data_IF_075532139924
#
_entry.id   IF_075532139924
#
_cell.length_a   1.000
_cell.length_b   1.000
_cell.length_c   1.000
_cell.angle_alpha   90.00
_cell.angle_beta   90.00
_cell.angle_gamma   90.00
#
_symmetry.space_group_name_H-M   'P 1'
#
loop_
_entity.id
_entity.type
_entity.pdbx_description
1 polymer ?
#
# COMPACT_ATOMS: atom_id res chain seq x y z
N UNK A 1 -1.81 1.75 -18.00
CA UNK A 1 -2.00 3.22 -17.33
C UNK A 1 -0.47 3.49 -17.14
N UNK A 2 -0.58 4.94 -16.88
CA UNK A 2 0.72 5.53 -16.11
C UNK A 2 0.76 5.98 -14.85
N UNK A 3 0.96 5.14 -14.33
CA UNK A 3 1.50 6.04 -12.71
C UNK A 3 1.58 7.93 -12.77
N UNK A 4 0.69 8.50 -12.43
CA UNK A 4 1.35 9.75 -11.83
C UNK A 4 2.01 10.17 -10.92
N UNK A 5 2.44 11.51 -10.49
CA UNK A 5 3.16 12.10 -9.25
C UNK A 5 2.04 12.85 -8.82
N UNK A 6 2.13 12.59 -7.64
CA UNK A 6 0.93 13.35 -6.71
C UNK A 6 2.04 14.04 -5.48
N UNK A 7 1.51 14.87 -4.97
CA UNK A 7 2.08 16.05 -4.29
C UNK A 7 0.86 16.22 -3.04
N UNK A 8 0.96 16.18 -1.94
CA UNK A 8 0.24 16.98 -0.57
C UNK A 8 1.07 17.76 0.05
N UNK A 9 0.75 18.57 1.22
CA UNK A 9 1.65 19.15 2.21
C UNK A 9 1.94 18.06 2.90
N UNK A 10 3.74 17.84 2.69
CA UNK A 10 4.71 17.24 3.35
C UNK A 10 4.82 16.08 2.54
N UNK A 11 4.30 15.59 1.63
CA UNK A 11 4.34 14.01 1.17
C UNK A 11 4.82 14.56 -0.35
N UNK A 12 5.64 13.42 -1.36
CA UNK A 12 5.15 13.53 -2.68
C UNK A 12 5.26 12.36 -2.81
N UNK A 13 4.14 11.52 -3.86
CA UNK A 13 4.65 9.88 -4.31
C UNK A 13 4.89 10.38 -5.94
N UNK A 14 5.98 9.90 -6.23
CA UNK A 14 6.58 9.58 -7.30
C UNK A 14 5.89 8.21 -8.21
N UNK A 15 5.91 7.95 -9.61
CA UNK A 15 5.95 6.80 -9.66
C UNK A 15 7.25 5.37 -8.76
N UNK A 16 6.75 4.43 -8.68
CA UNK A 16 7.32 3.46 -8.23
C UNK A 16 8.94 2.81 -9.09
N UNK A 17 9.82 2.81 -9.11
CA UNK A 17 10.97 2.63 -9.97
C UNK A 17 11.70 1.41 -8.97
N UNK A 18 12.44 0.38 -9.84
CA UNK A 18 12.87 -0.92 -9.45
C UNK A 18 14.20 -0.77 -8.22
N UNK A 19 14.67 0.53 -9.07
CA UNK A 19 15.78 1.38 -8.29
C UNK A 19 15.51 1.40 -7.23
N UNK A 20 14.21 1.52 -6.06
CA UNK A 20 13.84 1.91 -4.71
C UNK A 20 13.69 0.76 -4.09
N UNK A 21 14.88 -0.58 -4.74
CA UNK A 21 14.69 -1.55 -4.03
C UNK A 21 15.47 -1.44 -2.62
N UNK A 22 16.81 -0.78 -2.92
CA UNK A 22 17.08 -0.60 -1.63
C UNK A 22 17.16 0.32 -0.81
N UNK A 23 16.66 1.70 -0.64
CA UNK A 23 15.76 1.88 0.02
C UNK A 23 14.86 1.32 0.80
N UNK A 24 13.61 0.26 0.05
CA UNK A 24 12.43 -0.38 0.34
C UNK A 24 12.72 -1.51 0.93
N UNK A 25 13.80 -2.02 1.00
CA UNK A 25 14.34 -3.13 1.71
C UNK A 25 14.32 -3.18 2.83
N UNK A 26 14.88 -1.58 3.80
CA UNK A 26 14.61 -1.41 4.99
C UNK A 26 13.14 -2.13 5.47
N UNK A 27 11.95 -2.03 4.32
CA UNK A 27 10.45 -2.53 5.00
C UNK A 27 10.75 -3.80 4.59
N UNK A 28 10.81 -4.01 3.79
CA UNK A 28 10.58 -5.77 3.25
C UNK A 28 11.28 -6.92 3.38
N UNK A 29 12.71 -6.29 4.25
CA UNK A 29 13.48 -7.27 4.80
C UNK A 29 13.41 -6.82 6.52
N UNK A 30 12.05 -6.21 6.82
CA UNK A 30 12.46 -5.90 8.34
C UNK A 30 10.91 -7.14 8.82
N UNK A 31 11.55 -8.17 9.80
CA UNK A 31 10.71 -8.93 9.92
C UNK A 31 9.15 -8.44 10.37
N UNK A 32 9.23 -7.20 11.17
CA UNK A 32 8.15 -7.03 12.27
C UNK A 32 7.08 -5.65 10.93
N UNK A 33 7.77 -5.54 10.09
CA UNK A 33 7.19 -4.70 9.07
C UNK A 33 6.46 -5.45 8.31
N UNK A 34 6.57 -6.76 7.92
CA UNK A 34 6.75 -7.73 7.05
C UNK A 34 5.52 -9.22 7.70
N UNK A 35 5.57 -8.93 9.57
CA UNK A 35 4.48 -9.60 9.64
C UNK A 35 3.37 -9.97 8.95
N UNK A 36 2.83 -9.41 8.69
CA UNK A 36 0.95 -9.29 7.95
C UNK A 36 1.28 -9.64 6.62
N UNK A 37 1.90 -9.65 6.17
CA UNK A 37 1.94 -9.87 4.54
C UNK A 37 2.26 -11.42 4.20
N UNK A 38 1.10 -11.49 3.15
CA UNK A 38 1.21 -12.88 2.54
C UNK A 38 2.47 -13.66 2.25
N UNK A 39 3.76 -13.12 2.22
CA UNK A 39 5.07 -14.05 2.52
C UNK A 39 5.55 -13.49 3.64
N UNK A 40 7.00 -14.13 4.06
CA UNK A 40 7.84 -13.54 4.75
C UNK A 40 8.90 -12.52 4.30
N UNK A 41 8.92 -11.62 4.98
CA UNK A 41 9.93 -10.81 4.96
C UNK A 41 11.28 -10.99 3.58
N UNK A 42 11.38 -10.09 3.02
CA UNK A 42 12.77 -10.41 2.13
C UNK A 42 14.15 -10.69 2.66
N UNK A 43 15.17 -11.56 2.03
CA UNK A 43 16.04 -11.53 2.39
C UNK A 43 17.56 -10.88 1.65
N UNK A 44 16.98 -10.03 0.62
CA UNK A 44 17.63 -9.36 -0.18
C UNK A 44 17.45 -8.51 -1.26
N UNK A 45 17.94 -7.11 -1.25
CA UNK A 45 17.80 -6.46 -2.18
C UNK A 45 17.37 -6.35 -3.28
N UNK A 46 17.98 -7.48 -4.05
CA UNK A 46 17.47 -8.22 -5.24
C UNK A 46 15.83 -8.86 -4.99
N UNK A 47 15.82 -9.70 -4.33
CA UNK A 47 13.78 -9.67 -4.32
C UNK A 47 13.03 -8.95 -4.18
N UNK A 48 13.53 -7.61 -3.24
CA UNK A 48 12.88 -6.68 -3.05
C UNK A 48 13.02 -5.94 -4.78
N UNK A 49 13.46 -5.86 -5.74
CA UNK A 49 13.90 -5.68 -6.80
C UNK A 49 13.05 -6.42 -7.63
N UNK A 50 13.21 -7.49 -7.61
CA UNK A 50 11.74 -8.46 -8.13
C UNK A 50 10.85 -7.80 -8.03
N UNK A 51 10.32 -7.83 -6.76
CA UNK A 51 9.03 -7.81 -6.11
C UNK A 51 8.41 -6.63 -6.82
N UNK A 52 9.00 -5.33 -6.53
CA UNK A 52 8.52 -3.64 -6.96
C UNK A 52 8.20 -4.30 -8.63
N UNK A 53 9.53 -4.36 -9.20
CA UNK A 53 9.09 -4.94 -10.48
C UNK A 53 7.70 -5.81 -11.11
N UNK A 54 7.54 -6.79 -10.32
CA UNK A 54 6.28 -7.37 -10.71
C UNK A 54 5.05 -6.82 -10.00
N UNK A 55 4.92 -5.90 -9.13
CA UNK A 55 4.01 -5.10 -8.60
C UNK A 55 4.06 -4.26 -9.65
N UNK A 56 4.56 -3.65 -10.18
CA UNK A 56 4.54 -1.89 -11.71
C UNK A 56 4.11 -2.91 -12.83
N UNK A 57 4.39 -4.26 -13.12
CA UNK A 57 4.02 -4.89 -14.15
C UNK A 57 2.21 -5.49 -13.94
N UNK A 58 1.81 -5.48 -12.82
CA UNK A 58 0.48 -5.79 -12.94
C UNK A 58 -0.35 -5.36 -13.59
N UNK A 59 -1.30 -5.50 -14.73
CA UNK A 59 -2.15 -4.47 -15.64
C UNK A 59 -2.92 -4.40 -14.16
N UNK A 60 -3.13 -2.70 -14.66
CA UNK A 60 -4.10 -2.01 -13.53
C UNK A 60 -3.57 -1.55 -12.18
N UNK A 61 -2.25 -1.68 -12.07
CA UNK A 61 -1.41 -1.18 -11.08
C UNK A 61 -0.76 0.08 -11.51
N UNK A 62 -1.13 0.76 -9.73
CA UNK A 62 -0.81 2.57 -10.13
C UNK A 62 0.59 2.23 -8.95
N UNK A 63 1.07 2.00 -8.98
CA UNK A 63 2.37 2.12 -7.68
C UNK A 63 3.29 3.18 -7.58
N UNK A 64 3.34 3.89 -6.50
CA UNK A 64 4.14 4.48 -5.99
C UNK A 64 4.78 4.59 -5.05
N UNK A 65 6.19 5.28 -5.07
CA UNK A 65 7.18 5.94 -3.74
C UNK A 65 6.63 6.60 -3.32
N UNK A 66 6.86 6.88 -1.26
CA UNK A 66 6.28 7.86 -0.69
C UNK A 66 7.64 8.42 -0.17
N UNK A 67 7.42 9.43 -0.89
CA UNK A 67 8.58 10.57 -0.74
C UNK A 67 8.43 11.62 0.15
N UNK A 68 9.22 12.28 0.70
CA UNK A 68 9.04 13.73 1.74
C UNK A 68 9.11 14.81 0.70
N UNK A 69 9.76 14.86 -0.34
CA UNK A 69 9.99 15.72 -1.44
C UNK A 69 10.22 15.30 -2.82
N UNK A 70 10.06 13.62 -2.91
CA UNK A 70 10.60 13.37 -4.17
C UNK A 70 11.74 12.80 -4.28
N UNK A 71 12.64 12.49 -3.40
CA UNK A 71 13.84 12.08 -3.27
C UNK A 71 13.49 10.49 -3.15
N UNK A 72 14.61 10.15 -1.67
CA UNK A 72 14.73 8.21 -1.35
C UNK A 72 13.06 7.91 -1.00
N UNK A 73 12.88 6.96 -1.47
CA UNK A 73 11.43 6.21 -1.05
C UNK A 73 11.47 5.87 0.72
N UNK A 74 11.10 6.47 1.09
CA UNK A 74 10.57 6.21 2.72
C UNK A 74 8.94 4.90 2.84
N UNK A 75 8.25 4.63 2.06
CA UNK A 75 7.26 3.45 1.97
C UNK A 75 7.24 3.80 0.40
N UNK A 76 6.01 2.64 0.01
CA UNK A 76 5.40 2.41 -1.04
C UNK A 76 3.73 2.28 -0.86
N UNK A 77 3.14 2.88 -1.56
CA UNK A 77 1.80 2.87 -1.79
C UNK A 77 1.58 2.35 -3.25
N UNK A 78 0.43 1.20 -3.64
CA UNK A 78 -0.02 0.60 -4.57
C UNK A 78 -1.33 0.56 -4.25
N UNK A 79 -2.56 1.04 -6.03
CA UNK A 79 -3.42 1.01 -6.38
C UNK A 79 -4.02 0.08 -7.37
N UNK A 80 -4.78 -0.99 -7.01
CA UNK A 80 -4.62 -1.84 -8.01
C UNK A 80 -5.87 -2.25 -8.45
N UNK A 81 -6.19 -1.63 -9.65
CA UNK A 81 -7.97 -1.67 -10.90
C UNK A 81 -7.87 -2.91 -11.01
N UNK A 82 -8.71 -3.50 -9.93
CA UNK A 82 -9.59 -4.77 -10.34
C UNK A 82 -10.38 -5.32 -11.16
N UNK A 83 -11.21 -4.02 -11.42
CA UNK A 83 -12.39 -3.87 -12.63
C UNK A 83 -12.51 -2.23 -12.72
N UNK A 84 -13.70 -2.61 -13.75
CA UNK A 84 -14.14 -1.01 -13.86
C UNK A 84 -14.85 -0.57 -12.58
N UNK A 85 -14.29 0.72 -11.98
CA UNK A 85 -14.85 1.42 -11.13
C UNK A 85 -14.09 1.18 -9.57
N UNK A 86 -13.62 -0.18 -9.66
CA UNK A 86 -13.17 -0.82 -8.54
C UNK A 86 -11.30 -1.13 -8.21
N UNK A 87 -10.91 -0.90 -6.71
CA UNK A 87 -9.94 -0.92 -6.84
C UNK A 87 -8.88 -1.37 -5.38
N UNK A 88 -8.14 -1.70 -4.97
CA UNK A 88 -7.65 -2.00 -4.01
C UNK A 88 -5.98 -1.70 -3.41
N UNK A 89 -6.18 -0.95 -2.63
CA UNK A 89 -5.06 -0.24 -2.07
C UNK A 89 -4.18 -1.18 -1.10
N UNK A 90 -2.79 -1.39 -1.46
CA UNK A 90 -1.89 -1.87 0.10
C UNK A 90 -0.64 -0.81 0.13
N UNK A 91 -0.10 -0.74 1.48
CA UNK A 91 0.90 0.20 1.34
C UNK A 91 1.59 -0.25 2.44
N UNK A 92 3.21 -0.22 2.37
CA UNK A 92 4.23 -0.23 3.13
C UNK A 92 4.68 0.50 3.68
N UNK A 93 5.52 0.80 4.61
CA UNK A 93 6.77 1.99 5.61
C UNK A 93 7.32 1.59 5.88
N UNK A 94 8.58 1.98 5.67
CA UNK A 94 10.00 1.45 6.55
C UNK A 94 9.84 2.14 7.59
N UNK A 95 10.55 1.25 8.85
CA UNK A 95 10.33 1.50 10.33
C UNK A 95 10.42 2.97 11.17
N UNK A 96 11.60 3.51 10.22
CA UNK A 96 11.78 4.51 10.88
C UNK A 96 11.30 5.94 10.28
N UNK A 97 10.31 5.70 9.46
CA UNK A 97 9.64 6.75 8.70
C UNK A 97 8.27 6.81 9.42
N UNK A 98 7.43 5.47 10.06
CA UNK A 98 5.85 5.31 10.78
C UNK A 98 6.13 6.28 11.53
N UNK A 99 4.77 6.61 12.31
CA UNK A 99 4.26 8.12 13.05
C UNK A 99 4.97 9.08 12.79
N UNK A 100 5.25 9.46 11.35
CA UNK A 100 5.26 10.81 10.60
C UNK A 100 4.30 11.46 10.34
N UNK A 101 3.03 10.42 9.82
CA UNK A 101 2.00 10.91 9.01
C UNK A 101 2.25 10.84 7.28
N UNK A 102 3.16 9.98 7.22
CA UNK A 102 3.40 9.71 6.09
C UNK A 102 2.17 9.00 5.07
N UNK A 103 2.29 8.16 5.78
CA UNK A 103 1.46 6.84 5.41
C UNK A 103 -0.23 7.69 5.28
N UNK A 104 -1.06 8.34 6.35
CA UNK A 104 -2.18 8.78 5.85
C UNK A 104 -1.97 10.03 4.98
N UNK A 105 -0.88 10.58 4.67
CA UNK A 105 -0.95 12.27 3.53
C UNK A 105 -1.03 11.11 2.32
N UNK A 106 -0.10 10.00 1.89
CA UNK A 106 0.39 9.09 0.65
C UNK A 106 -1.22 8.77 0.48
N UNK A 107 -1.91 8.09 1.66
CA UNK A 107 -3.34 7.59 1.55
C UNK A 107 -4.56 8.26 1.06
N UNK A 108 -4.30 9.47 1.77
CA UNK A 108 -5.49 10.73 0.85
C UNK A 108 -4.85 11.10 -0.16
N UNK A 109 -4.28 11.36 -0.65
CA UNK A 109 -3.50 11.80 -2.22
C UNK A 109 -3.65 10.70 -3.18
N UNK A 110 -3.85 9.09 -2.95
CA UNK A 110 -4.15 8.20 -3.98
C UNK A 110 -5.86 7.87 -4.13
N UNK A 111 -6.25 7.63 -2.88
CA UNK A 111 -7.94 8.14 -2.42
C UNK A 111 -8.23 9.29 -3.69
N UNK A 112 -8.01 10.71 -3.54
CA UNK A 112 -8.19 11.52 -3.67
C UNK A 112 -7.82 11.36 -5.66
N UNK A 113 -6.59 10.68 -5.93
CA UNK A 113 -6.50 10.79 -7.90
C UNK A 113 -7.64 9.54 -8.01
N UNK A 114 -7.40 8.36 -7.12
CA UNK A 114 -8.57 7.29 -7.22
C UNK A 114 -10.24 7.93 -7.89
N UNK A 115 -10.52 8.39 -6.33
CA UNK A 115 -12.21 9.25 -7.07
C UNK A 115 -12.10 10.09 -8.06
N UNK A 116 -11.11 11.31 -8.32
CA UNK A 116 -11.34 11.96 -9.24
C UNK A 116 -10.90 11.54 -10.23
N UNK A 117 -9.87 12.08 -10.82
CA UNK A 117 -8.96 11.14 -12.50
C UNK A 117 -9.22 9.88 -12.86
N UNK A 118 -9.13 9.14 -11.84
CA UNK A 118 -8.97 7.84 -12.47
C UNK A 118 -11.47 7.16 -12.08
N UNK A 119 -11.77 8.53 -12.05
CA UNK A 119 -13.33 7.71 -11.45
C UNK A 119 -13.53 6.79 -11.19
N UNK A 120 -13.06 5.83 -10.27
CA UNK A 120 -13.33 4.99 -9.22
C UNK A 120 -14.64 5.17 -8.42
N UNK A 121 -15.45 4.44 -8.02
CA UNK A 121 -16.57 4.67 -7.18
C UNK A 121 -16.66 3.87 -5.61
N UNK A 122 -15.14 2.99 -5.81
CA UNK A 122 -15.44 1.94 -4.30
C UNK A 122 -13.59 1.89 -4.58
N UNK A 123 -13.00 1.81 -3.49
CA UNK A 123 -11.57 1.48 -2.95
C UNK A 123 -12.19 0.38 -1.56
N UNK A 124 -10.82 -0.62 -1.82
CA UNK A 124 -10.69 -1.24 -0.57
C UNK A 124 -9.37 -2.11 -0.08
N UNK A 125 -9.95 -2.17 1.14
CA UNK A 125 -8.05 -2.86 1.45
C UNK A 125 -9.03 -4.09 2.30
N UNK A 126 -7.88 -4.85 2.24
CA UNK A 126 -7.72 -6.17 2.67
C UNK A 126 -6.46 -6.41 3.70
N UNK A 127 -7.25 -6.59 5.34
CA UNK A 127 -6.02 -6.44 6.39
C UNK A 127 -6.44 -7.27 7.43
N UNK A 128 -4.97 -7.66 7.80
CA UNK A 128 -4.79 -8.72 8.77
C UNK A 128 -5.58 -8.41 10.59
N UNK A 129 -6.66 -9.27 10.97
CA UNK A 129 -6.72 -8.81 12.16
C UNK A 129 -6.68 -8.36 13.08
N UNK A 130 -5.21 -8.61 13.17
CA UNK A 130 -4.18 -8.02 14.18
C UNK A 130 -3.12 -6.74 14.12
N UNK A 131 -3.02 -6.14 12.93
CA UNK A 131 -2.90 -5.45 12.25
C UNK A 131 -3.49 -3.77 12.04
N UNK A 132 -3.51 -3.67 13.48
CA UNK A 132 -4.52 -2.49 14.09
C UNK A 132 -4.04 -1.22 13.54
N UNK A 133 -2.43 -1.28 13.55
CA UNK A 133 -1.80 0.09 13.28
C UNK A 133 -2.47 0.60 11.44
N UNK A 134 -2.67 -0.16 10.93
CA UNK A 134 -3.17 -0.22 9.16
C UNK A 134 -4.45 -0.15 9.78
N UNK A 135 -5.78 -0.83 10.50
CA UNK A 135 -7.12 -0.52 10.19
C UNK A 135 -7.36 0.86 10.88
N UNK A 136 -6.46 1.15 11.86
CA UNK A 136 -6.64 2.63 12.24
C UNK A 136 -6.20 3.83 11.28
N UNK A 137 -5.70 3.32 10.60
CA UNK A 137 -5.08 4.36 8.84
C UNK A 137 -6.28 4.13 8.52
N UNK A 138 -7.06 3.50 7.80
CA UNK A 138 -7.70 3.25 6.72
C UNK A 138 -8.89 3.39 7.54
N UNK A 139 -9.42 3.72 8.88
CA UNK A 139 -10.73 3.98 9.34
C UNK A 139 -10.71 5.64 9.61
N UNK A 140 -9.06 6.51 9.57
CA UNK A 140 -8.97 7.78 9.69
C UNK A 140 -8.84 8.33 7.90
N UNK A 141 -8.73 7.37 7.07
CA UNK A 141 -8.82 7.80 6.14
C UNK A 141 -10.56 7.49 5.39
N UNK A 142 -11.29 7.77 6.41
CA UNK A 142 -12.84 7.55 5.87
C UNK A 142 -13.51 5.77 5.56
N UNK A 143 -12.25 4.90 5.57
CA UNK A 143 -12.82 3.59 4.90
C UNK A 143 -13.63 2.77 6.44
N UNK A 144 -14.40 2.54 5.85
CA UNK A 144 -15.36 1.83 6.82
C UNK A 144 -15.27 -0.23 6.61
N UNK A 145 -15.38 -0.32 7.87
CA UNK A 145 -14.95 -1.92 7.89
C UNK A 145 -16.73 -2.92 7.33
N UNK A 146 -15.84 -3.29 6.57
CA UNK A 146 -17.33 -4.51 5.87
C UNK A 146 -17.44 -5.52 6.09
N UNK A 147 -16.72 -6.51 6.94
CA UNK A 147 -16.60 -7.61 7.08
C UNK A 147 -14.95 -8.41 7.49
N UNK A 148 -15.25 -9.42 8.11
CA UNK A 148 -14.21 -10.43 8.10
C UNK A 148 -14.73 -11.52 7.23
N UNK A 149 -12.96 -11.74 6.42
CA UNK A 149 -13.51 -13.28 5.44
C UNK A 149 -12.09 -14.07 6.27
N UNK A 150 -12.95 -15.38 6.88
CA UNK A 150 -11.68 -16.23 7.89
C UNK A 150 -11.22 -17.12 6.83
N UNK A 151 -9.92 -17.66 7.42
CA UNK A 151 -9.10 -18.46 7.12
C UNK A 151 -8.65 -18.09 5.38
N UNK A 152 -9.08 -16.99 5.06
CA UNK A 152 -9.01 -15.88 3.94
C UNK A 152 -7.42 -16.21 2.82
N UNK A 153 -6.04 -16.00 3.47
CA UNK A 153 -5.00 -15.96 3.46
C UNK A 153 -4.37 -17.35 4.37
N UNK A 154 -3.66 -17.99 3.30
CA UNK A 154 -2.39 -19.12 3.66
C UNK A 154 -0.94 -18.10 3.62
N UNK A 155 -0.48 -17.42 4.53
CA UNK A 155 0.61 -16.81 4.99
C UNK A 155 1.66 -17.85 5.74
N UNK A 156 2.99 -17.03 5.90
CA UNK A 156 4.17 -17.08 6.48
C UNK A 156 4.26 -17.50 8.09
N UNK A 157 2.81 -17.15 8.77
CA UNK A 157 2.50 -17.34 9.65
C UNK A 157 1.20 -18.00 9.76
N UNK A 158 1.04 -18.53 9.51
CA UNK A 158 -0.24 -19.78 9.08
C UNK A 158 -1.56 -19.22 8.48
N UNK A 159 -2.91 -19.78 8.32
CA UNK A 159 -3.89 -19.32 7.81
C UNK A 159 -4.20 -18.01 8.69
N UNK A 160 -4.51 -17.14 7.93
CA UNK A 160 -5.29 -16.03 8.58
C UNK A 160 -6.85 -15.56 7.87
N UNK A 161 -7.42 -14.77 9.32
CA UNK A 161 -8.38 -13.93 8.12
C UNK A 161 -8.33 -12.62 7.72
N UNK A 162 -9.16 -12.09 7.43
CA UNK A 162 -8.90 -10.97 6.58
C UNK A 162 -10.25 -9.64 7.00
N UNK A 163 -9.88 -8.60 7.63
CA UNK A 163 -10.58 -7.94 7.82
C UNK A 163 -11.34 -6.58 6.10
N UNK A 164 -11.88 -7.08 5.75
CA UNK A 164 -12.49 -6.58 4.80
C UNK A 164 -12.65 -4.85 5.15
N UNK A 165 -11.92 -3.88 4.04
CA UNK A 165 -12.34 -2.29 4.87
C UNK A 165 -12.86 -1.65 3.51
N UNK A 166 -13.53 -0.93 2.96
CA UNK A 166 -13.83 -0.05 2.01
C UNK A 166 -14.10 1.49 2.11
N UNK A 167 -13.72 2.06 1.42
CA UNK A 167 -14.45 3.27 1.05
C UNK A 167 -15.53 3.52 -0.16
N UNK A 168 -16.39 3.97 -0.47
CA UNK A 168 -17.08 4.76 -1.81
C UNK A 168 -16.24 6.13 -1.93
N UNK A 169 -17.15 6.37 -2.94
CA UNK A 169 -16.74 7.63 -3.74
C UNK A 169 -18.25 8.13 -2.92
N UNK A 170 -18.36 9.63 -2.73
CA UNK A 170 -19.76 10.67 -2.31
C UNK A 170 -20.59 10.85 -3.69
#
# INVERSE_FOLDING_TARGET
>A
MTTPRLEAPGVVLRPLEAADAEALFAAHGDATTHTYWSSPAHTSVEQTRTYIAETIAIPGALAWAITESGGEALGRIALFVQREGVGEIGIIMRPEATGRGLASKALNAVVAHAFGPLDLHRIAADIDPDNTSSISLFLRAGFQREGTLRGNWKTHIGIRDSVMMARLRD
#
